data_IF_312734249074
#
_entry.id   IF_312734249074
#
_cell.length_a   1.000
_cell.length_b   1.000
_cell.length_c   1.000
_cell.angle_alpha   90.00
_cell.angle_beta   90.00
_cell.angle_gamma   90.00
#
_symmetry.space_group_name_H-M   'P 1'
#
loop_
_entity.id
_entity.type
_entity.pdbx_description
1 polymer ?
#
# COMPACT_ATOMS: atom_id res chain seq x y z
N UNK A 1 -18.28 -1.59 -0.02
CA UNK A 1 -17.07 -2.36 -0.67
C UNK A 1 -18.40 -3.85 -0.64
N UNK A 2 -18.55 -4.01 -2.21
CA UNK A 2 -18.99 -5.92 -2.37
C UNK A 2 -18.40 -6.68 -1.90
N UNK A 3 -18.74 -7.51 -0.70
CA UNK A 3 -17.82 -8.30 -0.46
C UNK A 3 -17.37 -9.78 -1.48
N UNK A 4 -18.68 -10.52 -2.33
CA UNK A 4 -18.37 -11.00 -3.07
C UNK A 4 -17.21 -10.47 -4.06
N UNK A 5 -17.55 -9.82 -4.50
CA UNK A 5 -16.41 -8.98 -5.57
C UNK A 5 -15.70 -8.78 -5.06
N UNK A 6 -14.94 -8.87 -3.96
CA UNK A 6 -13.83 -8.84 -3.05
C UNK A 6 -13.19 -9.98 -2.96
N UNK A 7 -13.98 -10.82 -2.47
CA UNK A 7 -13.56 -12.19 -2.20
C UNK A 7 -13.47 -12.94 -4.11
N UNK A 8 -14.43 -12.76 -4.99
CA UNK A 8 -14.07 -13.15 -6.29
C UNK A 8 -12.62 -12.27 -6.80
N UNK A 9 -12.50 -11.25 -6.61
CA UNK A 9 -11.36 -10.20 -7.47
C UNK A 9 -9.69 -11.13 -6.40
N UNK A 10 -9.90 -11.20 -5.35
CA UNK A 10 -8.65 -11.74 -4.31
C UNK A 10 -8.49 -13.26 -5.05
N UNK A 11 -9.34 -14.56 -5.45
CA UNK A 11 -9.30 -15.45 -5.35
C UNK A 11 -9.51 -15.85 -7.06
N UNK A 12 -9.29 -14.50 -7.99
CA UNK A 12 -9.57 -15.26 -9.33
C UNK A 12 -8.72 -14.05 -9.90
N UNK A 13 -8.08 -14.53 -10.80
CA UNK A 13 -7.41 -14.20 -12.02
C UNK A 13 -7.72 -13.55 -13.36
N UNK A 14 -8.32 -12.87 -14.19
CA UNK A 14 -9.04 -12.27 -15.16
C UNK A 14 -8.10 -11.92 -16.43
N UNK A 15 -7.84 -12.89 -17.43
CA UNK A 15 -7.03 -12.72 -18.42
C UNK A 15 -7.92 -12.00 -19.28
N UNK A 16 -7.35 -11.25 -19.99
CA UNK A 16 -7.89 -10.22 -21.47
C UNK A 16 -7.44 -11.21 -22.78
N UNK A 17 -8.07 -11.55 -23.45
CA UNK A 17 -7.38 -12.06 -24.73
C UNK A 17 -8.42 -11.65 -25.91
N UNK A 18 -7.72 -11.75 -27.11
CA UNK A 18 -8.39 -11.32 -28.03
C UNK A 18 -10.06 -11.89 -28.39
N UNK A 19 -9.98 -13.07 -27.84
CA UNK A 19 -11.78 -14.07 -28.08
C UNK A 19 -12.57 -13.15 -27.03
N UNK A 20 -12.00 -12.59 -26.17
CA UNK A 20 -12.89 -12.17 -24.19
C UNK A 20 -11.75 -12.49 -23.05
N UNK A 21 -12.38 -12.30 -22.06
CA UNK A 21 -11.99 -12.71 -20.58
C UNK A 21 -12.04 -13.85 -20.22
N UNK A 22 -10.89 -14.52 -19.93
CA UNK A 22 -10.64 -15.90 -19.27
C UNK A 22 -10.55 -15.61 -17.86
N UNK A 23 -11.13 -16.08 -17.06
CA UNK A 23 -11.31 -16.19 -15.54
C UNK A 23 -10.37 -17.17 -14.58
N UNK A 24 -9.48 -17.34 -14.26
CA UNK A 24 -9.09 -18.68 -13.62
C UNK A 24 -8.45 -18.38 -12.37
N UNK A 25 -8.74 -19.48 -11.40
CA UNK A 25 -8.86 -19.22 -10.34
C UNK A 25 -7.56 -19.09 -9.67
N UNK A 26 -6.76 -18.41 -8.57
CA UNK A 26 -5.49 -18.65 -8.04
C UNK A 26 -5.65 -19.38 -7.00
N UNK A 27 -4.33 -19.50 -6.50
CA UNK A 27 -3.80 -21.24 -5.71
C UNK A 27 -3.99 -20.28 -4.64
N UNK A 28 -3.93 -20.89 -3.31
CA UNK A 28 -3.72 -20.36 -2.08
C UNK A 28 -2.93 -19.56 -1.64
N UNK A 29 -1.69 -19.84 -2.02
CA UNK A 29 -0.60 -18.79 -1.79
C UNK A 29 -0.74 -17.71 -2.24
N UNK A 30 -0.85 -17.83 -3.73
CA UNK A 30 -1.38 -16.10 -4.58
C UNK A 30 -1.92 -15.43 -3.82
N UNK A 31 -3.37 -15.94 -3.64
CA UNK A 31 -4.67 -14.97 -3.19
C UNK A 31 -4.36 -15.12 -1.45
N UNK A 32 -3.16 -15.55 -0.92
CA UNK A 32 -3.26 -14.77 0.76
C UNK A 32 -1.85 -13.81 0.22
N UNK A 33 -0.91 -13.63 -0.67
CA UNK A 33 -0.04 -13.03 -0.96
C UNK A 33 -0.70 -11.63 -1.60
N UNK A 34 -1.95 -11.93 -2.25
CA UNK A 34 -2.68 -10.64 -2.48
C UNK A 34 -3.50 -9.72 -2.17
N UNK A 35 -3.98 -10.76 -0.70
CA UNK A 35 -4.14 -10.15 0.41
C UNK A 35 -3.48 -9.15 1.01
N UNK A 36 -2.51 -9.58 1.63
CA UNK A 36 -1.20 -9.40 2.81
C UNK A 36 -0.81 -7.86 1.76
N UNK A 37 -0.86 -7.82 0.43
CA UNK A 37 0.06 -7.06 -0.79
C UNK A 37 -1.46 -5.79 -0.52
N UNK A 38 -2.61 -5.96 -0.77
CA UNK A 38 -3.48 -4.96 -0.37
C UNK A 38 -3.08 -4.58 1.11
N UNK A 39 -3.35 -5.15 2.20
CA UNK A 39 -2.80 -4.86 3.27
C UNK A 39 -2.56 -3.34 3.40
N UNK A 40 -0.68 -3.93 2.72
CA UNK A 40 0.73 -3.17 3.17
C UNK A 40 -0.17 -1.74 1.98
N UNK A 41 -0.55 -1.63 0.84
CA UNK A 41 -0.68 -1.03 0.05
C UNK A 41 -1.88 -0.16 0.77
N UNK A 42 -2.86 -0.38 1.25
CA UNK A 42 -3.67 0.00 2.10
C UNK A 42 -3.22 1.43 3.50
N UNK A 43 -2.45 0.84 4.06
CA UNK A 43 -1.37 1.08 5.03
C UNK A 43 -0.21 2.47 4.63
N UNK A 44 0.18 2.36 3.48
CA UNK A 44 1.11 2.97 3.02
C UNK A 44 0.34 4.38 2.36
N UNK A 45 -0.51 3.90 1.42
CA UNK A 45 -1.43 5.27 1.44
C UNK A 45 -1.90 5.85 2.65
N UNK A 46 -2.28 5.48 3.29
CA UNK A 46 -3.22 6.36 4.47
C UNK A 46 -1.88 6.69 5.69
N UNK A 47 -0.40 6.13 5.31
CA UNK A 47 0.55 6.96 5.93
C UNK A 47 0.61 7.96 4.87
N UNK A 48 1.32 8.01 3.79
CA UNK A 48 1.63 9.14 2.80
C UNK A 48 0.70 10.15 3.07
N UNK A 49 -0.62 9.82 3.20
CA UNK A 49 -2.12 10.75 3.37
C UNK A 49 -2.17 11.22 4.65
N UNK A 50 -1.54 11.12 5.67
CA UNK A 50 -1.53 11.25 6.78
C UNK A 50 -0.25 12.29 6.88
N UNK A 51 1.18 12.01 6.88
CA UNK A 51 2.05 12.89 6.59
C UNK A 51 1.73 14.03 5.82
N UNK A 52 1.02 13.67 4.54
CA UNK A 52 0.79 15.20 3.90
C UNK A 52 -0.37 15.83 4.53
N UNK A 53 -1.26 15.38 5.29
CA UNK A 53 -2.32 16.23 6.27
C UNK A 53 -1.52 16.86 7.05
N UNK A 54 -1.14 16.08 7.97
CA UNK A 54 -0.11 16.72 8.92
C UNK A 54 0.84 18.04 8.60
N UNK A 55 1.82 18.04 7.78
CA UNK A 55 2.43 18.61 7.22
C UNK A 55 1.49 20.21 6.44
N UNK A 56 0.63 19.88 6.16
CA UNK A 56 -0.03 21.29 5.55
C UNK A 56 -1.00 21.67 6.65
N UNK A 57 -1.24 20.99 8.07
CA UNK A 57 -1.85 21.73 9.03
C UNK A 57 -1.01 22.18 9.85
N UNK A 58 0.65 21.74 9.99
CA UNK A 58 1.48 22.18 10.90
C UNK A 58 1.93 23.44 9.96
N UNK A 59 1.94 23.63 8.95
CA UNK A 59 2.63 24.97 8.03
C UNK A 59 4.00 25.20 8.45
N UNK A 60 4.39 25.47 6.99
CA UNK A 60 5.59 25.97 7.05
C UNK A 60 6.00 27.07 6.33
N UNK A 61 6.42 28.36 7.05
CA UNK A 61 6.54 29.92 6.55
C UNK A 61 7.67 29.74 5.07
N UNK A 62 7.14 29.87 3.76
CA UNK A 62 7.59 29.54 2.67
C UNK A 62 8.50 30.84 2.80
N UNK A 63 8.54 31.82 3.16
CA UNK A 63 9.74 32.59 3.31
C UNK A 63 10.53 32.86 3.98
N UNK A 64 11.10 31.81 4.72
CA UNK A 64 11.64 31.34 5.57
C UNK A 64 12.83 31.24 5.13
N UNK A 65 14.41 31.39 5.57
CA UNK A 65 15.44 31.34 5.11
C UNK A 65 16.04 30.81 5.92
N UNK A 66 16.02 29.92 6.71
CA UNK A 66 16.72 28.84 7.74
C UNK A 66 16.01 28.17 7.84
N UNK A 67 16.30 26.53 8.11
CA UNK A 67 15.51 26.04 8.41
C UNK A 67 15.94 24.94 9.62
N UNK A 68 15.93 24.42 10.28
CA UNK A 68 16.09 23.31 11.09
C UNK A 68 15.42 21.57 10.94
N UNK A 69 16.00 21.07 10.97
CA UNK A 69 15.36 19.47 10.87
C UNK A 69 16.23 18.77 11.22
N UNK A 70 15.24 17.42 12.72
CA UNK A 70 15.39 16.60 13.77
C UNK A 70 15.49 15.85 12.67
N UNK A 71 16.58 14.73 13.08
CA UNK A 71 16.04 13.20 12.00
C UNK A 71 16.14 12.37 13.75
N UNK A 72 15.16 11.21 13.42
CA UNK A 72 14.91 10.07 14.03
C UNK A 72 14.87 9.19 13.28
N UNK A 73 15.33 8.39 13.40
CA UNK A 73 15.36 6.82 12.39
C UNK A 73 15.93 5.99 12.99
N UNK A 74 15.06 4.63 13.04
CA UNK A 74 15.22 3.28 14.00
C UNK A 74 16.34 3.04 13.39
N UNK A 75 17.14 2.50 14.31
CA UNK A 75 18.68 1.60 14.14
C UNK A 75 18.22 0.21 14.05
N UNK A 76 19.34 -0.39 12.81
CA UNK A 76 19.45 -1.77 12.45
C UNK A 76 18.87 -3.08 13.48
N UNK A 77 17.85 -3.77 12.86
CA UNK A 77 17.71 -4.55 13.52
C UNK A 77 18.12 -5.91 12.23
N UNK A 78 18.80 -7.31 13.44
CA UNK A 78 18.71 -8.47 12.65
C UNK A 78 18.02 -9.26 12.40
N UNK A 79 17.43 -9.54 11.17
CA UNK A 79 16.15 -10.40 11.38
C UNK A 79 16.70 -11.71 10.37
N UNK A 80 16.41 -13.28 10.40
CA UNK A 80 16.83 -14.04 9.29
C UNK A 80 16.41 -14.02 7.91
N UNK A 81 15.08 -13.05 8.03
CA UNK A 81 14.35 -12.78 6.93
C UNK A 81 14.03 -11.36 6.86
N UNK A 82 14.30 -10.55 5.85
CA UNK A 82 14.17 -9.05 6.33
C UNK A 82 12.73 -8.85 5.23
#
# INVERSE_FOLDING_TARGET
>A
CDLNLLRATLCTRTIQTREGNIVKALDCNAAVAGRDVLAKTVYARLFDWLVDKINKTVGQDINSRMQIGILDIYGFESFKDN
#
